data_IF_014233959599
#
_entry.id   IF_014233959599
#
_cell.length_a   1.000
_cell.length_b   1.000
_cell.length_c   1.000
_cell.angle_alpha   90.00
_cell.angle_beta   90.00
_cell.angle_gamma   90.00
#
_symmetry.space_group_name_H-M   'P 1'
#
loop_
_entity.id
_entity.type
_entity.pdbx_description
1 polymer ?
#
# COMPACT_ATOMS: atom_id res chain seq x y z
N UNK A 1 -45.56 4.50 6.69
CA UNK A 1 -44.72 3.41 6.04
C UNK A 1 -43.62 3.51 4.96
N UNK A 2 -43.74 4.04 4.26
CA UNK A 2 -43.08 4.19 3.07
C UNK A 2 -41.71 4.41 2.98
N UNK A 3 -41.43 6.01 3.77
CA UNK A 3 -40.13 6.57 3.85
C UNK A 3 -38.95 5.79 4.41
N UNK A 4 -39.34 4.53 5.29
CA UNK A 4 -38.16 3.71 6.27
C UNK A 4 -37.59 3.08 5.02
N UNK A 5 -38.32 2.41 3.78
CA UNK A 5 -38.02 1.55 2.68
C UNK A 5 -37.00 2.60 2.28
N UNK A 6 -37.62 3.54 1.83
CA UNK A 6 -36.30 4.22 0.54
C UNK A 6 -34.89 4.99 1.63
N UNK A 7 -34.85 5.06 2.52
CA UNK A 7 -33.84 4.85 3.30
C UNK A 7 -33.08 3.89 3.34
N UNK A 8 -33.24 2.98 3.48
CA UNK A 8 -32.83 1.60 3.46
C UNK A 8 -32.11 1.38 2.23
N UNK A 9 -33.13 1.37 1.30
CA UNK A 9 -32.61 1.40 0.11
C UNK A 9 -31.25 2.37 -0.50
N UNK A 10 -31.52 3.71 0.00
CA UNK A 10 -30.29 4.54 0.00
C UNK A 10 -29.39 4.17 0.24
N UNK A 11 -29.24 3.71 1.92
CA UNK A 11 -28.31 3.38 2.39
C UNK A 11 -27.32 1.87 2.20
N UNK A 12 -28.14 1.05 1.36
CA UNK A 12 -27.65 -0.03 0.56
C UNK A 12 -27.19 0.60 -0.47
N UNK A 13 -27.42 1.02 -1.32
CA UNK A 13 -26.76 1.84 -2.55
C UNK A 13 -25.42 2.67 -1.92
N UNK A 14 -26.00 3.20 -1.20
CA UNK A 14 -24.48 4.03 -0.51
C UNK A 14 -23.47 3.04 -0.32
N UNK A 15 -23.90 1.80 0.17
CA UNK A 15 -22.85 1.13 0.82
C UNK A 15 -22.11 0.65 0.26
N UNK A 16 -22.88 -0.13 -1.26
CA UNK A 16 -22.18 -1.40 -2.32
C UNK A 16 -21.66 0.05 -3.05
N UNK A 17 -21.71 1.18 -3.67
CA UNK A 17 -21.00 2.37 -4.18
C UNK A 17 -19.49 2.59 -2.98
N UNK A 18 -19.44 2.49 -1.80
CA UNK A 18 -18.43 2.65 -1.31
C UNK A 18 -17.54 1.27 -1.33
N UNK A 19 -18.74 -0.02 -0.96
CA UNK A 19 -17.41 -0.90 -1.78
C UNK A 19 -17.19 -1.04 -2.65
N UNK A 20 -17.88 -0.71 -3.81
CA UNK A 20 -17.22 -0.59 -5.05
C UNK A 20 -15.65 0.21 -5.50
N UNK A 21 -16.18 1.26 -4.47
CA UNK A 21 -14.59 2.69 -5.10
C UNK A 21 -14.15 1.38 -4.12
N UNK A 22 -13.97 1.29 -3.13
CA UNK A 22 -12.59 0.58 -2.39
C UNK A 22 -11.92 -0.59 -3.05
N UNK A 23 -12.80 -1.47 -3.88
CA UNK A 23 -12.28 -2.53 -4.92
C UNK A 23 -11.63 -2.13 -5.61
N UNK A 24 -12.20 -1.44 -6.18
CA UNK A 24 -11.33 -0.40 -7.77
C UNK A 24 -10.04 0.17 -7.19
N UNK A 25 -10.12 0.69 -6.05
CA UNK A 25 -9.44 1.38 -5.75
C UNK A 25 -7.72 0.38 -5.26
N UNK A 26 -8.21 -0.95 -4.88
CA UNK A 26 -7.31 -1.71 -4.68
C UNK A 26 -6.65 -2.01 -5.97
N UNK A 27 -7.94 -2.60 -6.98
CA UNK A 27 -7.10 -2.83 -8.74
C UNK A 27 -6.24 -1.83 -8.82
N UNK A 28 -6.76 -0.74 -9.16
CA UNK A 28 -5.48 0.43 -9.33
C UNK A 28 -4.39 0.39 -9.10
N UNK A 29 -4.54 0.11 -7.46
CA UNK A 29 -3.07 0.35 -6.79
C UNK A 29 -2.20 -1.10 -7.28
N UNK A 30 -2.97 -2.37 -7.36
CA UNK A 30 -2.15 -3.27 -7.75
C UNK A 30 -1.53 -3.65 -9.35
N UNK A 31 -2.56 -2.66 -10.37
CA UNK A 31 -1.86 -2.48 -11.78
C UNK A 31 -1.03 -1.42 -11.32
N UNK A 32 -1.05 -0.29 -10.63
CA UNK A 32 0.44 0.77 -10.68
C UNK A 32 1.46 -0.07 -10.23
N UNK A 33 1.81 -0.85 -8.96
CA UNK A 33 2.86 -1.43 -9.00
C UNK A 33 3.12 -2.33 -9.69
N UNK A 34 2.49 -3.39 -10.20
CA UNK A 34 2.93 -4.05 -11.65
C UNK A 34 3.62 -3.23 -12.84
N UNK A 35 2.67 -2.07 -13.28
CA UNK A 35 3.45 -1.33 -14.28
C UNK A 35 4.42 -0.44 -14.13
N UNK A 36 5.08 -0.27 -12.72
CA UNK A 36 6.05 0.43 -12.44
C UNK A 36 6.66 1.07 -10.79
N UNK A 37 7.87 1.41 -10.97
CA UNK A 37 8.32 1.63 -9.39
C UNK A 37 6.96 2.66 -8.62
N UNK A 38 7.05 2.31 -7.37
CA UNK A 38 5.83 3.22 -6.47
C UNK A 38 6.83 3.28 -5.16
N UNK A 39 6.03 3.98 -4.21
CA UNK A 39 6.69 3.77 -2.80
C UNK A 39 6.29 2.62 -2.07
N UNK A 40 7.27 1.86 -1.01
CA UNK A 40 7.32 0.93 -0.13
C UNK A 40 5.64 0.55 0.24
N UNK A 41 5.47 1.93 0.73
CA UNK A 41 4.10 1.83 1.36
C UNK A 41 3.18 1.50 0.18
N UNK A 42 3.32 1.98 -0.52
CA UNK A 42 2.21 1.30 -2.35
C UNK A 42 2.26 0.03 -2.16
N UNK A 43 3.52 -0.32 -2.37
CA UNK A 43 3.66 -1.85 -2.31
C UNK A 43 2.63 -2.77 -0.83
N UNK A 44 3.35 -2.27 0.11
CA UNK A 44 2.32 -2.66 1.06
C UNK A 44 0.74 -2.79 1.37
N UNK A 45 0.87 -1.82 0.94
CA UNK A 45 -0.99 -1.35 0.99
C UNK A 45 -1.42 -2.34 -0.74
N UNK A 46 -1.06 -2.70 -1.48
CA UNK A 46 -1.15 -3.27 -2.83
C UNK A 46 -1.32 -4.81 -2.06
N UNK A 47 -0.68 -5.50 -1.20
CA UNK A 47 -0.66 -6.80 -0.84
C UNK A 47 -1.91 -7.01 0.42
N UNK A 48 -2.43 -5.93 0.63
CA UNK A 48 -3.51 -6.02 1.51
C UNK A 48 -3.31 -5.76 3.24
N UNK A 49 -2.05 -5.32 3.77
CA UNK A 49 -1.99 -4.87 5.09
C UNK A 49 -2.65 -3.77 5.26
N UNK A 50 -3.33 -3.60 6.26
CA UNK A 50 -3.66 -2.30 6.83
C UNK A 50 -2.79 -1.22 7.12
N UNK A 51 -3.45 0.09 7.11
CA UNK A 51 -3.14 1.06 7.09
C UNK A 51 -1.90 1.13 8.27
N UNK A 52 -2.40 0.90 9.33
CA UNK A 52 -2.12 1.38 10.90
C UNK A 52 -0.63 0.16 10.60
N UNK A 53 -0.82 -0.42 10.23
CA UNK A 53 0.25 -1.89 10.28
C UNK A 53 1.59 -1.49 8.74
N UNK A 54 0.75 -1.17 7.96
CA UNK A 54 2.04 -0.56 6.76
C UNK A 54 3.21 0.38 7.46
N UNK A 55 2.51 1.16 8.11
CA UNK A 55 3.74 2.20 8.60
C UNK A 55 5.12 1.87 9.31
N UNK A 56 4.84 0.41 9.94
CA UNK A 56 5.62 0.26 10.89
C UNK A 56 6.34 -1.13 9.78
N UNK A 57 5.61 -1.94 9.15
CA UNK A 57 6.27 -2.69 8.30
C UNK A 57 7.46 -1.65 7.20
N UNK A 58 6.86 -0.52 6.67
CA UNK A 58 7.69 0.37 5.53
C UNK A 58 9.24 0.46 6.13
N UNK A 59 9.05 0.95 7.20
CA UNK A 59 10.22 2.15 8.59
C UNK A 59 11.65 0.47 8.12
N UNK A 60 10.69 -0.67 8.38
CA UNK A 60 11.55 -1.73 8.99
C UNK A 60 12.13 -2.21 7.42
N UNK A 61 11.24 -2.30 6.37
CA UNK A 61 11.72 -2.64 4.90
C UNK A 61 12.89 -1.20 4.24
N UNK A 62 12.99 -0.20 4.99
CA UNK A 62 13.73 0.87 4.47
C UNK A 62 14.95 0.57 5.09
N UNK A 63 14.96 0.31 6.78
CA UNK A 63 16.32 -0.63 7.31
C UNK A 63 16.95 -1.74 6.33
N UNK A 64 16.35 -2.18 5.79
CA UNK A 64 16.77 -3.83 4.95
C UNK A 64 16.96 -3.11 3.39
N UNK A 65 16.71 -2.36 2.86
CA UNK A 65 16.75 -1.69 1.86
C UNK A 65 18.15 -1.03 1.93
N UNK A 66 18.40 -0.24 3.22
CA UNK A 66 19.64 0.14 3.16
C UNK A 66 20.83 -0.53 3.08
N UNK A 67 20.58 -1.50 4.12
CA UNK A 67 21.23 -2.76 4.65
C UNK A 67 21.73 -3.05 3.57
N UNK A 68 21.37 -3.68 2.27
CA UNK A 68 21.29 -4.60 1.42
C UNK A 68 21.54 -3.18 0.12
N UNK A 69 22.04 -2.80 0.51
CA UNK A 69 22.23 -1.41 -0.43
C UNK A 69 21.40 -1.17 -1.77
N UNK A 70 20.07 -1.43 -1.40
CA UNK A 70 18.91 -0.99 -2.73
C UNK A 70 18.55 -0.09 -2.66
N UNK A 71 19.12 1.14 -3.59
CA UNK A 71 18.78 2.61 -3.89
C UNK A 71 17.10 2.54 -4.75
N UNK A 72 16.02 2.65 -4.35
CA UNK A 72 14.91 3.19 -5.02
C UNK A 72 15.44 4.33 -6.20
N UNK A 73 14.72 4.78 -7.20
CA UNK A 73 14.38 5.79 -8.07
C UNK A 73 13.97 7.02 -6.98
N UNK A 74 14.80 7.95 -7.27
CA UNK A 74 14.44 9.46 -6.30
C UNK A 74 12.99 10.13 -7.44
N UNK A 75 12.11 10.13 -6.01
CA UNK A 75 11.15 11.09 -7.03
C UNK A 75 10.53 12.45 -6.07
N UNK A 76 10.06 13.44 -6.30
CA UNK A 76 9.62 14.36 -5.74
C UNK A 76 8.13 14.02 -5.59
N UNK A 77 7.16 14.06 -4.55
CA UNK A 77 5.93 14.00 -3.96
C UNK A 77 5.69 15.19 -2.81
N UNK A 78 3.99 15.59 -2.97
CA UNK A 78 3.88 16.02 -1.73
C UNK A 78 3.00 15.61 -1.55
N UNK A 79 2.49 14.54 -1.71
CA UNK A 79 1.49 13.53 -1.06
C UNK A 79 1.94 12.28 -0.45
N UNK A 80 1.97 12.01 0.70
CA UNK A 80 2.08 11.15 1.93
C UNK A 80 1.18 10.52 2.46
N UNK A 81 1.46 9.54 2.90
CA UNK A 81 0.16 8.06 3.33
C UNK A 81 -0.51 9.38 4.65
N UNK A 82 0.04 10.51 5.13
CA UNK A 82 -0.62 11.02 6.15
C UNK A 82 -1.33 12.58 5.46
N UNK A 83 -1.46 12.90 4.05
CA UNK A 83 -1.93 13.91 3.55
C UNK A 83 -1.35 14.44 2.32
N UNK A 84 -1.14 15.73 2.28
CA UNK A 84 -0.68 16.85 1.39
C UNK A 84 0.05 17.78 2.04
N UNK A 85 1.36 18.07 1.38
CA UNK A 85 2.83 18.71 1.99
C UNK A 85 2.62 20.17 1.43
N UNK A 86 2.70 20.97 2.45
CA UNK A 86 2.83 22.25 1.89
C UNK A 86 4.35 22.22 0.80
N UNK A 87 5.31 21.62 1.19
CA UNK A 87 6.59 21.17 0.13
C UNK A 87 6.86 19.88 0.18
N UNK A 88 7.08 20.50 -1.34
CA UNK A 88 7.79 18.73 -1.96
C UNK A 88 8.21 17.61 -1.49
N UNK A 89 8.63 16.65 -0.79
CA UNK A 89 9.96 15.94 -0.20
C UNK A 89 10.19 14.88 -1.44
N UNK A 90 11.53 14.27 -0.86
CA UNK A 90 12.06 13.10 -1.51
C UNK A 90 11.65 11.94 -1.43
N UNK A 91 11.00 11.37 -2.15
CA UNK A 91 10.61 10.03 -1.96
C UNK A 91 11.41 9.10 -2.95
N UNK A 92 11.42 7.61 -2.50
CA UNK A 92 11.95 6.44 -2.97
C UNK A 92 11.12 5.67 -3.46
N UNK A 93 11.38 5.44 -5.08
CA UNK A 93 10.09 4.45 -5.88
C UNK A 93 10.79 3.32 -6.18
N UNK A 94 10.54 1.78 -5.67
CA UNK A 94 11.19 0.83 -5.95
C UNK A 94 10.34 0.05 -7.10
N UNK A 95 11.14 -0.61 -7.53
CA UNK A 95 10.59 -1.77 -8.86
C UNK A 95 9.82 -2.95 -7.77
N UNK A 96 9.17 -3.66 -8.31
CA UNK A 96 8.87 -5.61 -7.59
C UNK A 96 9.89 -6.07 -7.22
N UNK A 97 10.70 -6.03 -8.02
CA UNK A 97 12.37 -6.67 -7.94
C UNK A 97 12.85 -6.83 -6.78
N UNK A 98 13.16 -4.86 -6.90
CA UNK A 98 14.10 -4.44 -5.60
C UNK A 98 12.96 -4.59 -4.41
N UNK A 99 11.84 -4.69 -4.39
CA UNK A 99 11.09 -5.03 -3.51
C UNK A 99 11.09 -6.24 -2.64
N UNK A 100 10.95 -7.30 -3.42
CA UNK A 100 11.05 -8.92 -3.06
C UNK A 100 12.73 -9.11 -2.79
N UNK A 101 13.47 -8.14 -3.09
CA UNK A 101 15.00 -8.41 -3.23
C UNK A 101 14.99 -7.68 -1.16
N UNK A 102 14.48 -6.75 -1.06
CA UNK A 102 14.21 -6.13 0.71
C UNK A 102 14.03 -6.87 1.41
N UNK A 103 12.65 -7.93 0.59
CA UNK A 103 11.80 -8.84 2.23
C UNK A 103 12.42 -9.72 2.20
N UNK A 104 13.21 -10.15 0.98
CA UNK A 104 14.51 -11.54 1.39
C UNK A 104 14.51 -11.55 2.43
N UNK A 105 15.30 -10.74 2.98
CA UNK A 105 16.45 -10.89 4.19
C UNK A 105 15.49 -10.44 5.38
N UNK A 106 14.52 -9.88 5.35
CA UNK A 106 13.45 -9.31 6.78
C UNK A 106 12.87 -10.58 7.22
N UNK A 107 12.43 -10.73 8.20
CA UNK A 107 12.48 -12.02 9.18
C UNK A 107 11.44 -11.47 10.21
N UNK A 108 10.05 -11.17 9.64
CA UNK A 108 9.21 -10.77 11.04
C UNK A 108 8.22 -11.97 11.69
N UNK A 109 8.29 -11.25 12.99
CA UNK A 109 7.42 -12.54 13.97
C UNK A 109 5.92 -11.86 14.07
N UNK A 110 5.59 -11.23 13.40
CA UNK A 110 3.83 -10.89 13.40
C UNK A 110 3.09 -11.47 12.34
N UNK A 111 2.28 -12.43 12.25
CA UNK A 111 1.57 -13.05 11.22
C UNK A 111 0.77 -12.68 10.59
N UNK A 112 0.59 -11.57 10.35
CA UNK A 112 0.38 -10.13 9.65
C UNK A 112 1.26 -10.17 8.50
N UNK A 113 2.34 -9.70 8.83
CA UNK A 113 3.79 -9.43 8.58
C UNK A 113 4.57 -10.76 7.87
N UNK A 114 4.32 -11.89 8.13
CA UNK A 114 4.59 -12.92 7.42
C UNK A 114 3.66 -12.91 5.93
N UNK A 115 2.40 -13.13 6.30
CA UNK A 115 1.37 -12.89 5.30
C UNK A 115 2.14 -11.98 3.99
N UNK A 116 1.92 -10.72 4.42
CA UNK A 116 2.40 -9.40 3.56
C UNK A 116 4.12 -10.11 2.89
N UNK A 117 4.65 -10.39 3.63
CA UNK A 117 6.18 -10.90 3.25
C UNK A 117 5.73 -11.45 2.54
N UNK A 118 5.33 -12.83 2.24
CA UNK A 118 5.09 -13.93 1.24
C UNK A 118 4.39 -13.27 0.07
N UNK A 119 3.27 -12.25 0.26
CA UNK A 119 2.85 -11.68 -0.97
C UNK A 119 3.77 -10.79 -1.68
N UNK A 120 4.76 -10.17 -0.95
CA UNK A 120 5.77 -9.16 -1.72
C UNK A 120 6.54 -10.28 -2.11
N UNK A 121 6.92 -10.97 -1.96
CA UNK A 121 8.00 -11.82 -2.21
C UNK A 121 7.93 -12.58 -3.52
N UNK A 122 6.81 -13.08 -3.70
CA UNK A 122 6.00 -13.30 -4.83
C UNK A 122 5.28 -12.61 -5.80
N UNK A 123 5.46 -11.32 -5.63
CA UNK A 123 4.84 -10.02 -6.40
C UNK A 123 6.27 -9.98 -7.61
#
# INVERSE_FOLDING_TARGET
MAKRHSTDLRNRTRAHRAAARARRATLIAAHRVRTGARSLTTHVLAVGLPSEDAKSMVDTLRKHAKKNAIKGRRARSRRTSDGFLRKATTVYRYTREQVAAIVATYKPRKPAFKAARAALAAA
#
